data_IF_565003180213
#
_entry.id   IF_565003180213
#
_cell.length_a   1.000
_cell.length_b   1.000
_cell.length_c   1.000
_cell.angle_alpha   90.00
_cell.angle_beta   90.00
_cell.angle_gamma   90.00
#
_symmetry.space_group_name_H-M   'P 1'
#
loop_
_entity.id
_entity.type
_entity.pdbx_description
1 polymer ?
#
# COMPACT_ATOMS: atom_id res chain seq x y z
N UNK A 1 -31.70 -2.04 7.86
CA UNK A 1 -31.02 -1.64 6.05
C UNK A 1 -30.49 -2.74 5.98
N UNK A 2 -30.78 -3.75 4.45
CA UNK A 2 -30.06 -4.23 3.75
C UNK A 2 -28.90 -3.58 3.10
N UNK A 3 -27.62 -3.96 3.29
CA UNK A 3 -26.33 -3.15 2.82
C UNK A 3 -26.35 -3.21 1.06
N UNK A 4 -27.13 -1.81 0.52
CA UNK A 4 -27.07 -1.73 -0.82
C UNK A 4 -26.38 -2.68 -1.65
N UNK A 5 -25.11 -2.95 -1.42
CA UNK A 5 -24.38 -3.80 -2.29
C UNK A 5 -24.69 -5.34 -2.04
N UNK A 6 -25.45 -5.69 -1.22
CA UNK A 6 -26.31 -7.38 -1.47
C UNK A 6 -26.98 -7.81 -2.45
N UNK A 7 -27.91 -6.79 -2.78
CA UNK A 7 -28.62 -7.13 -4.35
C UNK A 7 -27.50 -6.87 -5.35
N UNK A 8 -26.52 -6.52 -6.04
CA UNK A 8 -25.52 -6.44 -6.82
C UNK A 8 -24.83 -8.00 -7.18
N UNK A 9 -25.17 -8.44 -8.31
CA UNK A 9 -24.18 -9.71 -9.01
C UNK A 9 -22.56 -10.00 -8.31
N UNK A 10 -22.00 -10.82 -7.85
CA UNK A 10 -20.88 -11.07 -7.22
C UNK A 10 -19.62 -10.43 -8.00
N UNK A 11 -19.90 -10.48 -9.04
CA UNK A 11 -18.55 -9.08 -9.92
C UNK A 11 -18.67 -7.81 -9.85
N UNK A 12 -20.01 -7.00 -9.93
CA UNK A 12 -20.01 -6.05 -9.59
C UNK A 12 -19.46 -5.54 -8.16
N UNK A 13 -20.02 -6.66 -6.88
CA UNK A 13 -19.71 -6.43 -5.63
C UNK A 13 -18.05 -6.56 -5.59
N UNK A 14 -17.57 -7.46 -6.07
CA UNK A 14 -15.88 -7.65 -6.29
C UNK A 14 -15.28 -6.16 -7.28
N UNK A 15 -15.76 -5.37 -8.53
CA UNK A 15 -15.44 -4.48 -8.83
C UNK A 15 -15.95 -3.07 -7.76
N UNK A 16 -16.54 -3.52 -7.07
CA UNK A 16 -16.59 -2.43 -5.81
C UNK A 16 -15.91 -1.92 -4.66
N UNK A 17 -15.74 -3.79 -4.37
CA UNK A 17 -14.34 -3.47 -3.34
C UNK A 17 -13.00 -3.27 -3.73
N UNK A 18 -12.79 -3.71 -4.69
CA UNK A 18 -11.53 -2.90 -5.32
C UNK A 18 -11.28 -1.99 -5.53
N UNK A 19 -12.43 -1.17 -6.81
CA UNK A 19 -12.31 0.51 -6.45
C UNK A 19 -12.17 0.87 -5.48
N UNK A 20 -12.81 0.75 -4.12
CA UNK A 20 -12.93 1.28 -2.38
C UNK A 20 -11.11 1.41 -2.02
N UNK A 21 -10.90 -0.10 -2.36
CA UNK A 21 -8.87 -0.27 -1.98
C UNK A 21 -8.40 0.72 -2.74
N UNK A 22 -8.62 0.82 -4.11
CA UNK A 22 -7.72 1.38 -4.51
C UNK A 22 -7.86 3.08 -4.75
N UNK A 23 -9.09 3.59 -4.44
CA UNK A 23 -9.37 4.64 -3.86
C UNK A 23 -8.92 5.38 -2.49
N UNK A 24 -8.25 4.58 -1.62
CA UNK A 24 -7.59 4.39 -0.05
C UNK A 24 -6.24 4.96 -0.62
N UNK A 25 -5.55 4.22 -1.61
CA UNK A 25 -4.45 4.05 -1.54
C UNK A 25 -3.50 5.23 -1.54
N UNK A 26 -4.15 6.47 -1.81
CA UNK A 26 -3.64 7.95 -2.72
C UNK A 26 -3.16 8.15 -0.69
N UNK A 27 -4.26 7.72 0.39
CA UNK A 27 -3.76 8.79 1.40
C UNK A 27 -2.76 7.48 2.43
N UNK A 28 -2.74 6.05 2.09
CA UNK A 28 -1.77 5.11 2.50
C UNK A 28 -0.50 5.32 1.75
N UNK A 29 -0.28 5.91 0.48
CA UNK A 29 1.09 6.21 0.16
C UNK A 29 1.21 7.38 0.66
N UNK A 30 0.60 8.57 0.88
CA UNK A 30 0.93 9.45 2.14
C UNK A 30 1.49 9.71 3.61
N UNK A 31 0.66 8.44 4.05
CA UNK A 31 0.79 8.12 5.76
C UNK A 31 2.65 7.20 4.91
N UNK A 32 2.91 7.04 4.23
CA UNK A 32 4.06 5.64 4.36
C UNK A 32 5.07 7.19 3.88
N UNK A 33 4.82 8.27 3.03
CA UNK A 33 5.41 9.37 2.67
C UNK A 33 6.20 10.33 4.11
N UNK A 34 4.93 10.34 4.90
CA UNK A 34 5.33 10.71 6.07
C UNK A 34 6.17 10.05 6.76
N UNK A 35 5.86 9.03 7.22
CA UNK A 35 6.89 8.48 7.69
C UNK A 35 8.32 7.67 7.30
N UNK A 36 8.80 7.87 5.96
CA UNK A 36 9.86 8.30 5.26
C UNK A 36 10.52 9.58 5.99
N UNK A 37 9.64 10.44 6.05
CA UNK A 37 10.39 11.84 6.48
C UNK A 37 10.51 11.83 7.69
N UNK A 38 9.77 11.10 8.81
CA UNK A 38 9.95 11.44 10.38
C UNK A 38 10.90 11.34 10.90
N UNK A 39 11.88 10.43 10.03
CA UNK A 39 12.79 9.85 10.77
C UNK A 39 12.59 8.65 12.22
N UNK A 40 13.60 8.47 13.25
CA UNK A 40 13.51 7.36 14.48
C UNK A 40 12.89 8.98 15.25
N UNK A 41 11.32 8.33 15.66
CA UNK A 41 11.00 9.05 16.80
C UNK A 41 11.64 8.80 17.96
N UNK A 42 12.48 8.98 18.60
CA UNK A 42 12.61 8.58 20.46
C UNK A 42 11.77 8.32 21.07
N UNK A 43 10.59 8.88 21.15
CA UNK A 43 8.71 8.65 21.77
C UNK A 43 8.42 7.49 21.31
N UNK A 44 8.60 7.08 20.29
CA UNK A 44 8.22 5.77 20.05
C UNK A 44 8.41 4.14 19.90
N UNK A 45 7.44 3.78 20.98
CA UNK A 45 7.87 1.87 20.91
C UNK A 45 8.51 1.13 19.81
N UNK A 46 7.48 1.99 18.58
CA UNK A 46 7.52 1.72 17.28
C UNK A 46 8.35 2.10 16.34
N UNK A 47 10.17 1.23 15.96
CA UNK A 47 10.60 2.28 15.22
C UNK A 47 10.29 2.70 13.61
N UNK A 48 10.20 3.77 12.83
CA UNK A 48 9.51 4.33 11.60
C UNK A 48 9.40 3.38 10.77
N UNK A 49 10.57 2.47 10.53
CA UNK A 49 10.89 1.19 9.59
C UNK A 49 9.70 0.48 9.81
N UNK A 50 9.40 0.13 11.00
CA UNK A 50 8.41 -1.13 11.40
C UNK A 50 6.68 -0.44 11.12
N UNK A 51 6.72 0.79 10.69
CA UNK A 51 5.36 1.53 10.75
C UNK A 51 5.42 0.83 8.87
N UNK A 52 6.48 1.38 8.31
CA UNK A 52 6.94 1.14 6.84
C UNK A 52 6.36 0.12 6.53
N UNK A 53 7.18 -1.19 7.27
CA UNK A 53 6.99 -2.05 6.78
C UNK A 53 5.50 -2.69 6.76
N UNK A 54 4.56 -2.67 8.04
CA UNK A 54 3.69 -2.63 7.89
C UNK A 54 2.14 -1.88 6.80
N UNK A 55 2.58 -1.02 6.73
CA UNK A 55 1.92 -0.48 5.85
C UNK A 55 2.14 -1.35 4.46
N UNK A 56 3.49 -1.13 3.64
CA UNK A 56 3.61 -1.69 2.75
C UNK A 56 2.75 -3.15 2.78
N UNK A 57 3.16 -4.16 3.55
CA UNK A 57 2.84 -5.68 4.32
C UNK A 57 1.08 -5.66 3.95
N UNK A 58 0.54 -4.60 4.83
CA UNK A 58 -1.04 -4.41 4.15
C UNK A 58 -1.29 -3.93 3.29
N UNK A 59 -0.74 -3.63 2.13
CA UNK A 59 -1.13 -2.99 1.50
C UNK A 59 -0.71 -4.46 -0.05
N UNK A 60 0.35 -5.45 0.26
CA UNK A 60 0.52 -6.09 -0.61
C UNK A 60 -0.18 -7.52 -0.16
N UNK A 61 -0.64 -7.66 1.41
CA UNK A 61 -1.59 -8.54 1.80
C UNK A 61 -3.22 -8.30 1.14
N UNK A 62 -3.93 -7.08 1.27
CA UNK A 62 -4.82 -6.43 0.66
C UNK A 62 -4.75 -6.69 -1.20
N UNK A 63 -3.47 -6.25 -1.30
CA UNK A 63 -3.53 -6.71 -3.23
C UNK A 63 -3.81 -7.96 -3.67
N UNK A 64 -3.13 -8.90 -2.90
CA UNK A 64 -3.19 -10.28 -3.10
C UNK A 64 -4.42 -10.87 -2.88
N UNK A 65 -5.29 -10.40 -1.94
CA UNK A 65 -6.43 -10.94 -1.27
C UNK A 65 -7.58 -10.42 -2.68
N UNK A 66 -7.90 -9.37 -3.25
CA UNK A 66 -8.13 -8.80 -3.62
C UNK A 66 -7.69 -9.08 -5.64
N UNK A 67 -6.49 -9.99 -5.59
CA UNK A 67 -6.24 -10.25 -6.96
C UNK A 67 -5.99 -9.34 -7.87
N UNK A 68 -5.01 -8.34 -7.36
CA UNK A 68 -4.85 -7.13 -8.04
C UNK A 68 -3.24 -7.37 -8.03
N UNK A 69 -2.85 -8.21 -8.64
CA UNK A 69 -2.03 -8.78 -8.73
C UNK A 69 -0.41 -7.71 -9.71
N UNK A 70 -0.75 -6.56 -10.52
CA UNK A 70 -0.22 -5.50 -10.58
C UNK A 70 0.05 -4.68 -9.71
N UNK A 71 -0.52 -4.57 -8.99
CA UNK A 71 -0.08 -3.59 -7.84
C UNK A 71 0.05 -4.02 -6.58
N UNK A 72 0.26 -5.66 -6.29
CA UNK A 72 1.25 -6.61 -5.19
C UNK A 72 2.28 -6.67 -5.51
N UNK A 73 2.58 -6.60 -7.07
CA UNK A 73 4.11 -6.91 -7.50
C UNK A 73 4.82 -5.31 -7.55
N UNK A 74 4.06 -4.37 -7.59
CA UNK A 74 4.82 -3.14 -8.07
C UNK A 74 4.76 -2.78 -6.21
N UNK A 75 4.39 -3.44 -5.19
CA UNK A 75 4.54 -2.78 -3.74
C UNK A 75 5.29 -4.00 -3.21
N UNK A 76 5.27 -5.18 -3.40
CA UNK A 76 6.26 -6.47 -2.62
C UNK A 76 7.85 -5.61 -2.58
N UNK A 77 8.69 -5.66 -3.70
CA UNK A 77 10.44 -5.42 -3.06
C UNK A 77 9.72 -4.01 -1.91
N UNK A 78 9.22 -2.87 -1.57
CA UNK A 78 9.52 -2.46 -0.98
C UNK A 78 9.14 -2.91 0.58
N UNK A 79 8.51 -3.82 1.05
CA UNK A 79 8.43 -4.92 1.95
C UNK A 79 9.41 -5.37 2.02
N UNK A 80 10.29 -6.15 1.60
CA UNK A 80 11.67 -6.67 1.12
C UNK A 80 12.54 -5.73 1.83
N UNK A 81 12.16 -4.76 0.99
CA UNK A 81 13.64 -3.49 1.75
C UNK A 81 13.51 -3.02 3.49
N UNK A 82 11.91 -2.55 4.00
CA UNK A 82 11.66 -2.64 4.87
C UNK A 82 11.90 -3.48 5.83
N UNK A 83 11.58 -4.98 5.57
CA UNK A 83 11.30 -6.17 6.56
C UNK A 83 13.41 -6.43 6.56
N UNK A 84 13.64 -6.10 5.33
CA UNK A 84 15.91 -6.07 5.94
C UNK A 84 16.45 -4.99 7.17
N UNK A 85 15.30 -4.16 6.74
CA UNK A 85 15.58 -3.40 7.30
C UNK A 85 15.21 -2.87 8.99
N UNK A 86 14.16 -3.22 8.63
CA UNK A 86 13.62 -3.72 10.67
C UNK A 86 14.11 -4.98 11.26
N UNK A 87 14.25 -6.06 10.62
CA UNK A 87 15.16 -7.29 11.06
C UNK A 87 16.24 -7.05 11.38
N UNK A 88 17.32 -5.86 10.46
CA UNK A 88 18.41 -5.47 11.13
C UNK A 88 18.91 -4.34 12.37
N UNK A 89 17.37 -4.17 12.56
CA UNK A 89 17.43 -2.90 13.69
C UNK A 89 18.11 -1.68 13.42
N UNK A 90 18.06 -1.54 11.95
CA UNK A 90 18.73 -0.62 11.47
C UNK A 90 18.04 1.30 11.03
N UNK A 91 18.58 1.99 10.91
CA UNK A 91 17.78 3.15 9.66
C UNK A 91 17.43 2.66 8.19
N UNK A 92 16.82 2.99 7.99
CA UNK A 92 17.08 3.22 6.27
C UNK A 92 18.12 4.70 5.83
N UNK A 93 18.72 3.66 4.64
CA UNK A 93 19.70 4.32 4.10
C UNK A 93 19.33 5.60 3.08
N UNK A 94 19.48 7.01 2.97
CA UNK A 94 19.38 7.57 1.24
C UNK A 94 19.15 7.16 0.33
N UNK A 95 19.74 6.34 0.21
CA UNK A 95 19.42 5.31 -1.17
C UNK A 95 18.39 4.44 -0.89
N UNK A 96 17.87 3.68 0.09
CA UNK A 96 16.87 2.90 0.40
C UNK A 96 15.13 3.93 0.59
N UNK A 97 15.51 5.20 1.13
CA UNK A 97 14.28 6.11 1.09
C UNK A 97 13.87 6.61 -0.49
N UNK A 98 14.99 6.65 -1.62
CA UNK A 98 14.90 7.09 -2.36
C UNK A 98 14.02 5.79 -3.67
N UNK A 99 15.11 4.68 -3.76
CA UNK A 99 14.14 3.45 -3.99
C UNK A 99 12.92 3.34 -3.42
N UNK A 100 12.18 2.75 -2.26
CA UNK A 100 10.64 3.47 -1.61
C UNK A 100 9.72 4.40 -2.28
N UNK A 101 10.47 5.31 -2.26
CA UNK A 101 9.68 6.27 -3.09
C UNK A 101 9.41 6.63 -4.63
N UNK A 102 10.36 5.86 -5.02
CA UNK A 102 10.13 5.37 -6.84
C UNK A 102 9.49 4.26 -7.02
N UNK A 103 8.91 3.40 -5.77
CA UNK A 103 8.15 2.31 -5.31
C UNK A 103 6.62 3.05 -5.32
N UNK A 104 6.70 3.57 -4.37
CA UNK A 104 5.26 4.31 -3.86
C UNK A 104 4.82 5.51 -5.86
N UNK A 105 5.86 5.63 -6.37
CA UNK A 105 5.28 6.50 -7.47
C UNK A 105 4.88 5.46 -8.41
N UNK A 106 5.90 4.21 -9.09
CA UNK A 106 5.00 3.47 -9.84
C UNK A 106 4.09 2.97 -9.04
N UNK A 107 3.56 2.52 -7.67
CA UNK A 107 2.40 1.71 -7.50
C UNK A 107 1.31 2.64 -7.83
N UNK A 108 1.44 4.26 -7.16
CA UNK A 108 0.29 5.38 -7.60
C UNK A 108 0.22 5.45 -9.38
N UNK A 109 0.71 4.93 -10.24
CA UNK A 109 0.56 4.82 -11.26
C UNK A 109 -0.32 4.00 -11.75
N UNK A 110 0.20 2.58 -11.22
CA UNK A 110 -1.03 1.79 -11.41
C UNK A 110 -2.15 1.89 -10.38
N UNK A 111 -2.28 2.49 -9.15
CA UNK A 111 -3.40 2.64 -9.01
C UNK A 111 -4.37 3.77 -9.78
N UNK A 112 -3.59 4.35 -10.07
CA UNK A 112 -4.66 5.70 -11.40
C UNK A 112 -5.23 4.38 -12.18
N UNK A 113 -4.91 3.79 -13.09
CA UNK A 113 -5.11 2.68 -14.02
C UNK A 113 -6.14 1.93 -13.75
N UNK A 114 -6.43 1.14 -12.46
CA UNK A 114 -7.05 0.46 -11.95
C UNK A 114 -8.44 1.05 -11.49
N UNK A 115 -8.22 2.11 -10.84
CA UNK A 115 -9.19 2.82 -10.90
C UNK A 115 -10.30 3.46 -11.92
N UNK A 116 -9.71 3.56 -12.88
CA UNK A 116 -10.28 3.52 -14.08
C UNK A 116 -11.35 2.31 -14.86
N UNK A 117 -10.09 1.00 -14.33
CA UNK A 117 -10.82 -0.52 -15.05
C UNK A 117 -11.76 -0.94 -14.00
N UNK A 118 -11.75 -0.73 -12.96
CA UNK A 118 -12.66 -0.96 -12.10
C UNK A 118 -13.95 0.14 -11.63
N UNK A 119 -14.28 0.99 -12.42
CA UNK A 119 -14.99 1.73 -12.54
C UNK A 119 -16.21 1.26 -13.50
N UNK A 120 -17.30 1.12 -12.26
CA UNK A 120 -18.42 0.69 -13.22
C UNK A 120 -19.06 1.19 -14.20
N UNK A 121 -19.62 0.62 -15.83
CA UNK A 121 -19.90 1.23 -16.75
C UNK A 121 -21.58 1.60 -16.84
#
# INVERSE_FOLDING_TARGET
MSDPMEDLPYEDRIAHIRLRFVDSLAERFEEIRTALKSGPDETSRDSHVRTIHRLFHDMAGSAAMLEIEVLESAVRPAVHIAERVDAAQSELTDDEKHELDAIIEKAQAVAVQLREQFRPT
#
